data_IF_347695821282
#
_entry.id   IF_347695821282
#
_cell.length_a   1.000
_cell.length_b   1.000
_cell.length_c   1.000
_cell.angle_alpha   90.00
_cell.angle_beta   90.00
_cell.angle_gamma   90.00
#
_symmetry.space_group_name_H-M   'P 1'
#
loop_
_entity.id
_entity.type
_entity.pdbx_description
1 polymer ?
#
# COMPACT_ATOMS: atom_id res chain seq x y z
N UNK A 1 17.60 25.20 6.56
CA UNK A 1 17.44 25.23 4.47
C UNK A 1 16.80 23.54 4.60
N UNK A 2 15.33 23.56 4.52
CA UNK A 2 14.74 21.98 4.12
C UNK A 2 15.42 21.88 2.51
N UNK A 3 15.90 20.60 2.20
CA UNK A 3 16.57 20.01 1.28
C UNK A 3 15.24 20.03 0.32
N UNK A 4 15.61 20.58 -1.18
CA UNK A 4 14.67 19.87 -2.13
C UNK A 4 14.73 18.44 -2.58
N UNK A 5 12.95 18.18 -2.76
CA UNK A 5 12.98 17.12 -3.31
C UNK A 5 13.79 16.03 -4.23
N UNK A 6 14.38 17.43 -5.23
CA UNK A 6 15.80 16.62 -6.04
C UNK A 6 16.92 16.49 -5.82
N UNK A 7 17.42 16.57 -4.20
CA UNK A 7 18.87 16.78 -3.86
C UNK A 7 18.56 15.01 -2.67
N UNK A 8 17.28 14.45 -2.07
CA UNK A 8 17.30 13.81 -1.72
C UNK A 8 18.09 11.99 -2.38
N UNK A 9 18.62 11.54 -1.90
CA UNK A 9 18.96 9.76 -2.01
C UNK A 9 18.06 8.96 -1.92
N UNK A 10 17.62 7.86 -2.80
CA UNK A 10 17.09 6.81 -2.48
C UNK A 10 16.73 6.40 -1.14
N UNK A 11 18.09 6.71 -0.17
CA UNK A 11 17.85 6.47 1.42
C UNK A 11 17.18 7.27 2.00
N UNK A 12 17.17 8.39 1.79
CA UNK A 12 16.47 9.52 2.25
C UNK A 12 14.87 9.57 1.86
N UNK A 13 14.85 9.61 0.89
CA UNK A 13 13.61 9.64 0.13
C UNK A 13 12.41 8.34 -0.04
N UNK A 14 12.75 7.20 0.45
CA UNK A 14 12.18 6.40 0.85
C UNK A 14 11.19 6.18 2.60
N UNK A 15 11.50 7.39 2.99
CA UNK A 15 10.66 8.08 4.13
C UNK A 15 9.76 8.72 3.59
N UNK A 16 9.52 9.29 2.47
CA UNK A 16 8.14 9.74 1.94
C UNK A 16 7.39 8.52 2.10
N UNK A 17 7.51 7.48 1.71
CA UNK A 17 6.45 6.07 1.80
C UNK A 17 5.29 6.06 3.11
N UNK A 18 5.99 6.04 4.29
CA UNK A 18 5.42 5.99 5.10
C UNK A 18 4.34 7.22 5.41
N UNK A 19 5.30 8.36 5.41
CA UNK A 19 4.31 9.74 5.36
C UNK A 19 2.78 9.59 4.15
N UNK A 20 3.00 8.94 3.00
CA UNK A 20 1.82 8.81 2.02
C UNK A 20 1.16 7.93 2.85
N UNK A 21 1.37 6.52 3.26
CA UNK A 21 0.47 5.81 3.85
C UNK A 21 -0.45 6.25 4.88
N UNK A 22 0.19 7.07 6.19
CA UNK A 22 -0.21 7.76 6.72
C UNK A 22 -1.33 8.52 6.64
N UNK A 23 -1.44 9.50 5.25
CA UNK A 23 -1.87 10.44 4.64
C UNK A 23 -3.34 9.70 3.88
N UNK A 24 -3.31 8.63 2.86
CA UNK A 24 -3.75 7.48 2.86
C UNK A 24 -4.68 6.80 3.47
N UNK A 25 -4.09 6.40 4.92
CA UNK A 25 -5.09 5.77 5.78
C UNK A 25 -5.82 7.04 6.84
N UNK A 26 -5.37 8.70 6.83
CA UNK A 26 -6.29 9.38 7.11
C UNK A 26 -7.49 9.62 6.55
N UNK A 27 -7.45 9.42 5.21
CA UNK A 27 -8.59 9.66 4.17
C UNK A 27 -9.65 8.69 4.17
N UNK A 28 -9.09 7.52 4.69
CA UNK A 28 -9.76 6.07 4.53
C UNK A 28 -10.48 6.03 6.13
N UNK A 29 -10.18 6.30 7.08
CA UNK A 29 -9.98 6.27 8.32
C UNK A 29 -11.99 6.25 8.42
N UNK A 30 -12.19 7.91 8.38
CA UNK A 30 -13.65 8.25 9.03
C UNK A 30 -14.59 7.41 8.22
N UNK A 31 -14.87 6.81 7.14
CA UNK A 31 -15.52 6.12 6.00
C UNK A 31 -15.07 4.46 5.58
N UNK A 32 -14.20 4.15 5.77
CA UNK A 32 -13.62 3.20 5.10
C UNK A 32 -14.27 1.68 5.24
N UNK A 33 -14.38 1.63 6.70
CA UNK A 33 -14.88 0.51 7.16
C UNK A 33 -16.79 0.54 7.33
N UNK A 34 -17.26 1.57 7.02
CA UNK A 34 -18.71 1.35 6.56
C UNK A 34 -19.12 1.60 4.96
N UNK A 35 -17.94 1.78 4.04
CA UNK A 35 -17.69 1.86 2.96
C UNK A 35 -17.63 0.38 2.81
N UNK A 36 -17.03 -0.72 3.31
CA UNK A 36 -16.37 -1.24 2.88
C UNK A 36 -17.66 -2.37 3.27
N UNK A 37 -18.75 -2.25 4.17
CA UNK A 37 -19.69 -3.14 4.90
C UNK A 37 -20.58 -3.26 4.01
N UNK A 38 -21.04 -1.97 3.03
CA UNK A 38 -21.71 -2.02 2.37
C UNK A 38 -21.49 -2.65 0.87
N UNK A 39 -20.36 -2.22 0.60
CA UNK A 39 -19.73 -3.09 -0.85
C UNK A 39 -19.18 -3.97 -0.93
N UNK A 40 -18.31 -4.79 0.36
CA UNK A 40 -17.51 -5.56 0.08
C UNK A 40 -17.80 -6.99 0.81
N UNK A 41 -18.16 -6.80 2.32
CA UNK A 41 -18.62 -7.18 3.25
C UNK A 41 -19.31 -6.89 4.40
N UNK A 42 -19.99 -7.55 4.70
CA UNK A 42 -21.50 -6.66 5.84
C UNK A 42 -20.68 -7.05 6.97
N UNK A 43 -19.46 -7.80 7.48
CA UNK A 43 -18.64 -8.23 8.40
C UNK A 43 -17.80 -7.42 8.51
N UNK A 44 -17.29 -6.61 8.08
CA UNK A 44 -15.65 -5.62 8.01
C UNK A 44 -16.52 -4.58 9.15
N UNK A 45 -15.11 -4.73 9.91
CA UNK A 45 -15.37 -3.70 11.47
C UNK A 45 -14.05 -2.91 11.54
N UNK A 46 -14.64 -1.50 12.46
CA UNK A 46 -13.84 -0.41 12.11
C UNK A 46 -12.91 -1.06 13.11
N UNK A 47 -12.69 -2.13 13.86
CA UNK A 47 -11.71 -3.13 14.60
C UNK A 47 -10.84 -3.74 13.70
N UNK A 48 -11.17 -4.21 12.69
CA UNK A 48 -10.29 -4.65 11.54
C UNK A 48 -9.88 -3.59 10.80
N UNK A 49 -10.29 -2.85 10.26
CA UNK A 49 -9.77 -1.53 9.63
C UNK A 49 -8.64 -1.25 10.37
N UNK A 50 -8.53 -0.80 12.05
CA UNK A 50 -7.73 -0.96 12.80
C UNK A 50 -6.61 -1.23 12.45
N UNK A 51 -7.18 -2.56 12.93
CA UNK A 51 -5.34 -3.43 12.64
C UNK A 51 -4.98 -3.92 11.47
N UNK A 52 -5.50 -3.96 10.59
CA UNK A 52 -5.01 -4.18 9.29
C UNK A 52 -4.03 -3.00 8.92
N UNK A 53 -4.60 -1.82 9.23
CA UNK A 53 -3.83 0.04 8.76
C UNK A 53 -3.01 -0.28 9.88
N UNK A 54 -3.15 -0.51 10.99
CA UNK A 54 -2.21 0.10 12.15
C UNK A 54 -0.83 -1.01 12.10
N UNK A 55 -0.36 -2.52 11.49
CA UNK A 55 0.07 -3.16 10.31
C UNK A 55 0.38 -2.76 9.69
N UNK A 56 0.08 -2.55 8.56
CA UNK A 56 0.40 -1.82 7.28
C UNK A 56 1.34 -0.68 7.41
N UNK A 57 1.12 0.01 8.45
CA UNK A 57 2.17 1.63 8.42
C UNK A 57 3.25 0.67 9.11
N UNK A 58 3.09 -0.01 10.52
CA UNK A 58 4.54 -0.32 10.72
C UNK A 58 5.53 -0.89 9.62
N UNK A 59 4.84 -1.71 9.16
CA UNK A 59 5.04 -2.43 7.93
C UNK A 59 6.35 -1.68 6.71
N UNK A 60 5.33 -0.60 6.45
CA UNK A 60 5.71 0.54 5.68
C UNK A 60 7.08 1.14 6.29
N UNK A 61 6.85 1.50 7.91
CA UNK A 61 8.05 1.81 8.49
C UNK A 61 9.35 0.95 8.43
N UNK A 62 9.46 -0.13 8.86
CA UNK A 62 10.20 -1.61 8.64
C UNK A 62 11.13 -1.41 7.47
N UNK A 63 10.29 -1.43 6.24
CA UNK A 63 10.73 -1.57 5.16
C UNK A 63 11.37 0.24 4.96
N UNK A 64 10.84 0.93 5.17
CA UNK A 64 11.68 2.41 4.63
C UNK A 64 12.68 2.52 6.02
N UNK A 65 13.06 1.59 6.71
CA UNK A 65 13.72 1.70 7.48
C UNK A 65 15.35 0.53 7.37
N UNK A 66 14.75 -0.76 6.61
CA UNK A 66 15.52 -1.44 5.82
C UNK A 66 16.33 -1.09 5.19
N UNK A 67 15.47 -0.25 4.07
CA UNK A 67 15.87 0.58 2.57
C UNK A 67 17.26 1.46 3.37
N UNK A 68 16.79 2.32 3.89
CA UNK A 68 17.90 3.19 4.59
C UNK A 68 18.83 3.13 5.18
N UNK A 69 18.84 1.46 5.97
CA UNK A 69 19.62 1.18 7.05
C UNK A 69 20.99 0.25 5.75
N UNK A 70 20.38 -0.53 5.23
CA UNK A 70 20.94 -1.49 4.37
C UNK A 70 20.66 -1.22 3.15
N UNK A 71 20.62 0.17 1.98
CA UNK A 71 20.51 0.10 0.94
C UNK A 71 21.58 -0.48 -0.35
N UNK A 72 20.47 -1.41 -0.92
CA UNK A 72 21.00 -2.41 -1.88
C UNK A 72 20.12 -2.89 -2.84
N UNK A 73 20.56 -4.01 -3.76
CA UNK A 73 19.36 -4.59 -4.66
C UNK A 73 18.48 -5.00 -4.26
N UNK A 74 19.14 -6.58 -2.90
CA UNK A 74 18.05 -6.79 -2.52
C UNK A 74 16.60 -6.16 -1.51
N UNK A 75 17.21 -5.45 -0.29
CA UNK A 75 16.20 -4.29 0.22
C UNK A 75 15.60 -3.53 -0.46
N UNK A 76 15.74 -3.27 -1.89
CA UNK A 76 14.86 -2.39 -2.83
C UNK A 76 14.03 -2.75 -3.40
N UNK A 77 14.54 -4.11 -3.64
CA UNK A 77 13.88 -4.98 -4.57
C UNK A 77 12.66 -5.67 -3.80
N UNK A 78 13.07 -6.14 -2.46
CA UNK A 78 11.75 -6.18 -0.99
C UNK A 78 10.94 -5.41 -0.90
N UNK A 79 11.41 -3.99 -0.94
CA UNK A 79 10.23 -2.81 -0.82
C UNK A 79 9.24 -2.53 -2.03
N UNK A 80 10.23 -2.58 -3.20
CA UNK A 80 9.22 -2.48 -3.97
C UNK A 80 8.36 -4.04 -4.58
N UNK A 81 8.48 -5.07 -4.50
CA UNK A 81 7.33 -5.93 -4.55
C UNK A 81 6.54 -6.17 -3.55
N UNK A 82 7.22 -6.27 -2.19
CA UNK A 82 6.09 -6.84 -1.04
C UNK A 82 5.53 -5.22 -0.72
N UNK A 83 5.90 -4.01 -1.27
CA UNK A 83 5.20 -3.04 -0.25
C UNK A 83 4.86 -1.87 -1.56
N UNK A 84 5.65 -1.47 -2.02
CA UNK A 84 5.64 -0.28 -3.00
C UNK A 84 4.48 -0.14 -3.91
N UNK A 85 5.38 -1.54 -4.76
CA UNK A 85 4.04 -1.67 -5.97
C UNK A 85 2.42 -2.23 -5.66
N UNK A 86 2.36 -3.14 -4.65
CA UNK A 86 0.63 -3.19 -4.07
C UNK A 86 0.32 -2.44 -3.42
N UNK A 87 0.97 -0.97 -3.78
CA UNK A 87 0.49 0.23 -3.15
C UNK A 87 -0.27 0.98 -4.40
N UNK A 88 0.48 0.64 -5.49
CA UNK A 88 0.16 1.08 -7.05
C UNK A 88 -1.07 0.42 -7.31
N UNK A 89 -1.22 -0.90 -6.94
CA UNK A 89 -2.39 -1.58 -7.14
C UNK A 89 -3.59 -1.86 -6.51
N UNK A 90 -3.49 -1.12 -5.19
CA UNK A 90 -4.40 -0.91 -4.20
C UNK A 90 -4.78 1.18 -4.38
N UNK A 91 -4.31 1.48 -5.35
CA UNK A 91 -5.39 2.51 -5.65
C UNK A 91 -5.85 2.47 -6.68
N UNK A 92 -5.20 0.80 -8.09
CA UNK A 92 -6.59 1.00 -9.35
C UNK A 92 -7.80 0.16 -8.49
N UNK A 93 -7.18 -0.11 -7.02
CA UNK A 93 -8.78 -1.18 -6.29
C UNK A 93 -9.72 0.14 -6.24
N UNK A 94 -9.04 1.33 -5.38
CA UNK A 94 -9.42 2.11 -4.85
C UNK A 94 -10.61 2.83 -6.32
N UNK A 95 -9.74 2.84 -7.46
CA UNK A 95 -10.07 4.11 -8.66
C UNK A 95 -11.73 3.15 -9.21
N UNK A 96 -11.11 1.93 -9.24
CA UNK A 96 -12.08 0.76 -10.14
C UNK A 96 -13.58 0.47 -9.22
N UNK A 97 -13.20 0.36 -7.55
CA UNK A 97 -14.22 -0.10 -7.15
C UNK A 97 -15.02 1.67 -6.83
N UNK A 98 -14.48 2.87 -6.70
CA UNK A 98 -15.46 3.73 -6.82
C UNK A 98 -16.53 3.35 -8.37
N UNK A 99 -15.68 3.29 -9.45
CA UNK A 99 -16.47 3.48 -10.57
C UNK A 99 -17.38 2.27 -10.77
N UNK A 100 -17.40 0.83 -10.51
CA UNK A 100 -17.88 -0.13 -10.32
C UNK A 100 -19.40 0.00 -9.47
N UNK A 101 -18.96 0.58 -8.08
CA UNK A 101 -19.80 0.97 -7.56
C UNK A 101 -20.92 2.28 -7.47
N UNK A 102 -20.46 2.58 -7.73
CA UNK A 102 -20.76 4.25 -8.78
C UNK A 102 -20.68 5.43 -7.45
N UNK A 103 -19.87 4.62 -6.23
CA UNK A 103 -20.25 5.62 -4.67
C UNK A 103 -18.20 6.05 -4.53
N UNK A 104 -17.81 6.68 -4.43
CA UNK A 104 -16.32 7.23 -3.97
C UNK A 104 -15.90 5.87 -2.92
N UNK A 105 -14.96 5.24 -3.44
CA UNK A 105 -14.44 4.59 -2.53
C UNK A 105 -13.34 5.63 -1.36
N UNK A 106 -13.77 5.51 -0.13
CA UNK A 106 -12.12 6.13 0.78
C UNK A 106 -11.33 6.07 0.90
N UNK A 107 -9.97 6.58 0.76
CA UNK A 107 -8.87 6.69 -0.08
C UNK A 107 -8.41 7.08 -1.22
N UNK A 108 -9.23 6.84 -2.31
CA UNK A 108 -9.05 6.70 -3.80
C UNK A 108 -8.32 8.28 -4.25
N UNK A 109 -8.55 9.35 -3.59
CA UNK A 109 -7.59 10.54 -4.04
C UNK A 109 -6.28 10.57 -3.95
N UNK A 110 -5.78 10.06 -2.48
CA UNK A 110 -4.73 9.64 -1.93
C UNK A 110 -4.02 8.96 -2.47
N UNK A 111 -4.44 7.66 -2.87
CA UNK A 111 -3.90 6.67 -3.48
C UNK A 111 -3.61 7.01 -4.91
N UNK A 112 -4.68 7.59 -5.61
CA UNK A 112 -4.29 7.87 -6.87
C UNK A 112 -3.36 8.75 -7.40
N UNK A 113 -3.39 9.43 -6.16
CA UNK A 113 -1.90 11.11 -6.81
C UNK A 113 -0.71 10.36 -5.98
N UNK A 114 -0.46 9.75 -4.79
CA UNK A 114 0.41 9.29 -3.66
C UNK A 114 1.38 7.97 -4.68
N UNK A 115 0.50 6.94 -4.74
CA UNK A 115 1.31 5.96 -4.89
C UNK A 115 2.31 5.87 -6.23
N UNK A 116 1.45 5.64 -7.38
CA UNK A 116 2.28 6.15 -9.00
C UNK A 116 2.80 7.37 -8.52
N UNK A 117 3.06 8.35 -8.04
CA UNK A 117 3.60 9.32 -8.05
C UNK A 117 4.91 8.90 -7.41
N UNK A 118 5.05 8.29 -5.69
CA UNK A 118 6.06 7.61 -5.27
C UNK A 118 6.67 6.75 -6.09
N UNK A 119 6.17 5.72 -6.51
CA UNK A 119 6.35 4.46 -7.28
C UNK A 119 7.43 4.86 -8.39
N UNK A 120 7.02 5.81 -9.17
CA UNK A 120 7.89 6.43 -10.04
C UNK A 120 9.30 7.00 -9.87
N UNK A 121 8.97 8.14 -8.61
CA UNK A 121 9.82 8.60 -7.99
C UNK A 121 10.98 8.10 -7.43
N UNK A 122 10.63 7.25 -6.86
CA UNK A 122 11.59 6.28 -5.52
C UNK A 122 12.30 4.64 -6.55
N UNK A 123 11.63 4.38 -7.76
CA UNK A 123 11.99 3.60 -8.69
C UNK A 123 12.91 4.50 -9.58
N UNK A 124 12.83 5.20 -9.66
CA UNK A 124 13.80 6.23 -10.76
C UNK A 124 14.70 6.42 -9.89
N UNK A 125 15.10 6.82 -8.58
CA UNK A 125 15.79 7.15 -7.89
C UNK A 125 16.70 5.73 -7.02
N UNK A 126 16.17 4.79 -7.43
CA UNK A 126 16.79 3.62 -7.30
C UNK A 126 17.41 2.84 -8.26
N UNK A 127 16.90 3.37 -9.80
CA UNK A 127 17.46 3.27 -10.53
C UNK A 127 19.06 3.82 -11.26
N UNK A 128 18.71 5.24 -11.00
CA UNK A 128 20.29 5.96 -11.00
C UNK A 128 20.97 5.64 -9.80
N UNK A 129 20.77 5.10 -8.73
CA UNK A 129 21.64 4.51 -7.76
C UNK A 129 21.97 3.25 -7.97
N UNK A 130 21.82 2.32 -9.46
CA UNK A 130 22.17 1.29 -9.80
C UNK A 130 21.75 0.17 -8.92
N UNK A 131 20.99 0.61 -7.85
CA UNK A 131 20.32 -0.55 -6.82
C UNK A 131 19.40 -1.48 -7.65
N UNK A 132 18.93 -0.97 -8.87
CA UNK A 132 17.74 -1.69 -9.70
C UNK A 132 17.58 -1.51 -10.69
N UNK A 133 17.65 -2.58 -11.55
CA UNK A 133 17.74 -2.75 -13.27
C UNK A 133 16.27 -2.95 -13.61
N UNK A 134 15.63 -2.23 -14.56
CA UNK A 134 14.54 -2.05 -14.78
C UNK A 134 13.50 -3.33 -15.40
N UNK A 135 14.18 -4.13 -15.72
CA UNK A 135 13.66 -5.92 -15.44
C UNK A 135 13.26 -6.45 -14.40
N UNK A 136 14.33 -5.92 -13.14
CA UNK A 136 13.84 -6.09 -11.73
C UNK A 136 12.57 -5.71 -11.07
N UNK A 137 12.88 -4.13 -11.61
CA UNK A 137 11.74 -3.07 -11.08
C UNK A 137 10.34 -4.21 -12.08
N UNK A 138 9.85 -4.23 -12.74
CA UNK A 138 9.20 -5.20 -13.74
C UNK A 138 8.85 -6.27 -13.02
N UNK A 139 9.61 -7.29 -12.56
CA UNK A 139 9.56 -8.51 -11.77
C UNK A 139 8.88 -8.01 -10.57
N UNK A 140 9.51 -6.82 -9.82
CA UNK A 140 8.64 -6.38 -8.67
C UNK A 140 7.61 -6.02 -8.67
N UNK A 141 6.90 -5.08 -9.67
CA UNK A 141 5.78 -5.21 -10.05
C UNK A 141 4.99 -6.02 -9.99
N UNK A 142 5.39 -7.38 -11.15
CA UNK A 142 4.09 -8.57 -11.20
C UNK A 142 4.32 -9.14 -9.60
N UNK A 143 5.01 -9.38 -9.21
CA UNK A 143 5.35 -9.79 -7.58
C UNK A 143 3.90 -8.79 -6.72
N UNK A 144 4.14 -7.80 -7.27
CA UNK A 144 3.42 -6.84 -6.25
C UNK A 144 2.00 -6.85 -6.73
N UNK A 145 0.98 -7.41 -7.50
CA UNK A 145 0.29 -7.49 -8.48
C UNK A 145 -0.38 -8.63 -7.71
N UNK A 146 0.36 -9.84 -7.13
CA UNK A 146 0.30 -11.22 -6.95
C UNK A 146 -0.37 -10.92 -5.45
N UNK A 147 0.75 -9.92 -4.63
CA UNK A 147 0.60 -9.77 -3.13
C UNK A 147 -0.43 -9.11 -3.05
N UNK A 148 -0.61 -7.84 -3.82
CA UNK A 148 -2.12 -7.08 -3.67
C UNK A 148 -3.31 -7.83 -3.89
N UNK A 149 -3.21 -8.95 -4.95
CA UNK A 149 -4.70 -10.02 -4.80
C UNK A 149 -4.67 -10.80 -3.76
N UNK A 150 -3.75 -11.09 -2.91
CA UNK A 150 -3.79 -12.16 -1.75
C UNK A 150 -4.33 -11.12 -0.99
N UNK A 151 -3.77 -9.83 -0.69
CA UNK A 151 -4.17 -9.69 -0.03
C UNK A 151 -5.45 -8.81 -0.12
N UNK A 152 -6.13 -8.61 -0.75
CA UNK A 152 -7.67 -8.82 -1.10
C UNK A 152 -8.61 -9.96 -0.90
N UNK A 153 -8.20 -10.85 -1.14
CA UNK A 153 -8.48 -12.51 -1.39
C UNK A 153 -8.23 -12.76 0.41
N UNK A 154 -7.61 -12.41 0.94
CA UNK A 154 -7.50 -13.13 2.48
C UNK A 154 -8.11 -12.26 3.63
N UNK A 155 -8.28 -10.92 3.01
CA UNK A 155 -9.34 -9.91 3.83
C UNK A 155 -10.65 -10.20 3.65
N UNK A 156 -11.24 -11.03 2.33
CA UNK A 156 -12.44 -11.53 2.17
C UNK A 156 -12.65 -12.67 2.87
N UNK A 157 -11.78 -13.20 2.83
CA UNK A 157 -12.07 -14.82 3.34
C UNK A 157 -11.84 -15.03 4.96
N UNK A 158 -11.19 -14.11 5.33
CA UNK A 158 -11.12 -14.10 6.73
C UNK A 158 -12.45 -13.29 7.66
N UNK A 159 -12.54 -12.44 6.97
CA UNK A 159 -14.03 -11.26 7.43
C UNK A 159 -15.38 -12.69 7.29
N UNK A 160 -15.08 -13.51 6.43
CA UNK A 160 -16.41 -14.61 5.82
C UNK A 160 -16.08 -15.60 7.16
N UNK A 161 -14.89 -16.25 7.65
CA UNK A 161 -14.89 -17.22 8.33
C UNK A 161 -15.21 -16.73 10.14
N UNK A 162 -14.78 -15.87 10.09
CA UNK A 162 -14.95 -14.99 11.84
C UNK A 162 -16.80 -15.15 12.28
N UNK A 163 -17.45 -14.75 10.91
CA UNK A 163 -19.05 -14.92 10.97
C UNK A 163 -19.82 -15.73 11.67
N UNK A 164 -19.11 -17.25 10.62
CA UNK A 164 -19.94 -18.60 10.58
C UNK A 164 -19.73 -19.53 12.41
N UNK A 165 -18.44 -18.99 12.79
CA UNK A 165 -18.02 -19.01 13.98
C UNK A 165 -18.81 -18.77 14.76
N UNK A 166 -19.36 -17.80 15.17
CA UNK A 166 -20.06 -16.71 16.22
C UNK A 166 -21.87 -17.42 16.07
N UNK A 167 -22.09 -17.99 14.96
CA UNK A 167 -23.86 -18.95 14.67
C UNK A 167 -23.80 -20.14 14.77
N UNK A 168 -22.64 -20.72 15.28
CA UNK A 168 -22.58 -22.27 15.90
C UNK A 168 -23.39 -22.18 17.52
N UNK A 169 -24.38 -22.62 17.95
CA UNK A 169 -24.64 -22.75 18.94
C UNK A 169 -23.70 -23.97 20.02
#
# INVERSE_FOLDING_TARGET
>A
MIPSLSSLTAREAVWLFPVAIAIHFSEEAPRFARWARMHISPLYTDAHWRKIHGMGLLTAMMFAALVSLWPGPVSVFLFLALYLSPMVFNAVFHITASVFYRSYSPGAISAALLFPALFWYLGSLSSQAGLVRTEVAMLATAIGAVVHMFDLASTTFFVGKHSQRKEMP
#
